data_IF_594863316582
#
_entry.id   IF_594863316582
#
_cell.length_a   1.000
_cell.length_b   1.000
_cell.length_c   1.000
_cell.angle_alpha   90.00
_cell.angle_beta   90.00
_cell.angle_gamma   90.00
#
_symmetry.space_group_name_H-M   'P 1'
#
loop_
_entity.id
_entity.type
_entity.pdbx_description
1 polymer ?
#
# COMPACT_ATOMS: atom_id res chain seq x y z
N UNK A 1 -7.04 13.98 -15.60
CA UNK A 1 -6.32 14.67 -13.60
C UNK A 1 -5.91 13.28 -13.46
N UNK A 2 -4.90 14.33 -12.73
CA UNK A 2 -3.89 13.01 -12.03
C UNK A 2 -4.08 12.67 -10.49
N UNK A 3 -4.10 11.24 -10.45
CA UNK A 3 -4.24 10.48 -9.09
C UNK A 3 -2.87 10.32 -8.35
N UNK A 4 -2.62 11.12 -7.29
CA UNK A 4 -1.32 10.36 -6.37
C UNK A 4 -1.71 9.14 -5.23
N UNK A 5 -1.27 8.35 -5.54
CA UNK A 5 -1.31 7.25 -4.17
C UNK A 5 -0.70 7.40 -3.38
N UNK A 6 -1.04 7.26 -1.75
CA UNK A 6 -0.64 7.61 -1.10
C UNK A 6 -0.53 6.42 0.10
N UNK A 7 -1.26 5.11 -0.22
CA UNK A 7 -1.27 3.99 0.76
C UNK A 7 -1.59 2.75 -0.10
N UNK A 8 -1.25 1.60 -0.15
CA UNK A 8 -1.54 0.72 -0.79
C UNK A 8 -1.84 -0.56 0.28
N UNK A 9 -3.09 -1.00 0.56
CA UNK A 9 -3.22 -1.80 1.57
C UNK A 9 -3.08 -3.27 0.71
N UNK A 10 -3.37 -4.33 1.35
CA UNK A 10 -2.88 -5.75 0.46
C UNK A 10 -3.02 -6.60 1.57
N UNK A 11 -3.97 -8.10 1.25
CA UNK A 11 -3.56 -9.02 2.10
C UNK A 11 -4.18 -9.95 1.10
N UNK A 12 -4.50 -11.37 1.53
CA UNK A 12 -5.08 -12.40 0.53
C UNK A 12 -6.16 -12.56 -0.03
N UNK A 13 -7.55 -11.64 -0.44
CA UNK A 13 -8.39 -10.81 -0.73
C UNK A 13 -8.24 -10.21 -1.83
N UNK A 14 -7.02 -9.18 -2.02
CA UNK A 14 -6.77 -8.12 -2.57
C UNK A 14 -6.19 -7.21 -2.61
N UNK A 15 -6.24 -6.05 -2.76
CA UNK A 15 -5.64 -5.19 -2.85
C UNK A 15 -6.65 -3.56 -2.84
N UNK A 16 -6.32 -2.87 -2.04
CA UNK A 16 -7.01 -1.59 -1.53
C UNK A 16 -6.23 0.03 -1.52
N UNK A 17 -5.96 0.39 -2.95
CA UNK A 17 -5.26 1.40 -3.29
C UNK A 17 -6.13 2.81 -2.83
N UNK A 18 -5.70 3.85 -1.81
CA UNK A 18 -5.91 4.51 -1.47
C UNK A 18 -5.20 5.88 -2.02
N UNK A 19 -5.47 6.76 -2.71
CA UNK A 19 -5.20 7.99 -3.53
C UNK A 19 -5.84 9.49 -2.19
N UNK A 20 -5.55 10.86 -3.12
CA UNK A 20 -6.18 11.97 -2.26
C UNK A 20 -7.61 11.80 -2.60
N UNK A 21 -7.80 11.29 -3.16
CA UNK A 21 -9.52 11.59 -3.98
C UNK A 21 -9.99 10.42 -3.77
N UNK A 22 -10.13 9.13 -3.95
CA UNK A 22 -10.90 7.75 -3.60
C UNK A 22 -10.27 6.77 -3.35
N UNK A 23 -10.86 5.49 -3.37
CA UNK A 23 -10.20 4.28 -2.98
C UNK A 23 -10.54 3.34 -4.40
N UNK A 24 -9.49 2.74 -4.79
CA UNK A 24 -9.46 1.21 -6.00
C UNK A 24 -9.33 0.04 -5.47
N UNK A 25 -10.30 -0.57 -6.08
CA UNK A 25 -10.09 -2.00 -5.08
C UNK A 25 -9.60 -3.33 -6.59
N UNK A 26 -8.73 -4.10 -6.04
CA UNK A 26 -8.39 -4.54 -7.53
C UNK A 26 -7.77 -5.87 -6.97
N UNK A 27 -7.73 -7.33 -7.68
CA UNK A 27 -7.36 -8.63 -6.61
C UNK A 27 -5.53 -8.55 -6.87
N UNK A 28 -4.96 -7.41 -7.95
CA UNK A 28 -3.73 -7.51 -7.80
C UNK A 28 -3.11 -5.89 -8.49
N UNK A 29 -1.83 -5.39 -7.48
CA UNK A 29 -1.36 -4.58 -8.28
C UNK A 29 0.20 -4.59 -8.63
N UNK A 30 0.53 -3.71 -9.66
CA UNK A 30 1.88 -3.15 -10.08
C UNK A 30 1.97 -2.15 -9.86
N UNK A 31 3.53 -2.02 -8.95
CA UNK A 31 4.02 -1.10 -9.24
C UNK A 31 5.35 -1.00 -10.01
N UNK A 32 5.49 0.44 -10.49
CA UNK A 32 6.46 1.25 -11.40
C UNK A 32 6.82 2.30 -11.08
N UNK A 33 6.87 2.96 -9.70
CA UNK A 33 7.49 4.02 -8.98
C UNK A 33 8.58 4.37 -9.57
N UNK A 34 9.43 5.58 -9.71
CA UNK A 34 10.67 5.26 -9.79
C UNK A 34 11.50 4.56 -8.40
N UNK A 35 12.76 4.27 -8.36
CA UNK A 35 13.69 3.65 -7.24
C UNK A 35 13.53 4.64 -6.06
N UNK A 36 13.44 5.56 -5.79
CA UNK A 36 13.87 7.07 -5.07
C UNK A 36 12.62 7.44 -4.15
N UNK A 37 11.23 6.56 -4.75
CA UNK A 37 9.85 7.00 -4.12
C UNK A 37 9.86 6.11 -3.31
N UNK A 38 10.68 4.68 -3.26
CA UNK A 38 9.90 3.77 -2.40
C UNK A 38 10.53 4.19 -1.19
N UNK A 39 12.06 4.32 -0.88
CA UNK A 39 12.85 4.96 0.63
C UNK A 39 12.24 6.45 1.38
N UNK A 40 11.64 6.86 0.58
CA UNK A 40 11.04 8.04 0.60
C UNK A 40 9.37 8.38 1.56
N UNK A 41 8.99 7.31 1.87
CA UNK A 41 7.39 6.39 2.61
C UNK A 41 6.69 7.88 2.12
N UNK A 42 6.72 8.41 0.59
CA UNK A 42 5.19 8.55 0.38
C UNK A 42 4.13 7.89 -0.49
N UNK A 43 4.03 6.04 -0.65
CA UNK A 43 3.68 5.16 -0.66
C UNK A 43 3.28 4.47 0.59
N UNK A 44 2.57 4.53 1.56
CA UNK A 44 2.33 3.47 2.74
C UNK A 44 1.91 1.71 2.34
N UNK A 45 3.03 1.04 2.57
CA UNK A 45 2.41 -0.48 1.68
C UNK A 45 2.19 -1.23 3.20
N UNK A 46 0.99 -1.25 3.75
CA UNK A 46 0.13 -1.77 5.19
C UNK A 46 -0.01 -3.33 4.65
N UNK A 47 -0.72 -4.50 5.70
CA UNK A 47 -1.47 -5.15 5.44
C UNK A 47 -2.75 -4.48 6.21
N UNK A 48 -3.88 -5.22 5.70
CA UNK A 48 -5.21 -4.24 6.88
C UNK A 48 -5.04 -4.51 8.44
N UNK A 49 -5.68 -3.63 8.98
CA UNK A 49 -5.05 -3.31 10.78
C UNK A 49 -6.16 -4.56 11.08
N UNK A 50 -6.46 -5.23 10.65
CA UNK A 50 -7.17 -6.63 10.62
C UNK A 50 -6.53 -7.62 11.56
N UNK A 51 -5.26 -7.62 10.61
CA UNK A 51 -3.98 -8.35 11.10
C UNK A 51 -3.15 -7.98 11.96
N UNK A 52 -2.69 -6.49 12.09
CA UNK A 52 -1.70 -5.81 13.34
C UNK A 52 -1.94 -6.36 14.51
N UNK A 53 -3.54 -6.87 15.28
CA UNK A 53 -3.24 -7.45 16.45
C UNK A 53 -3.07 -8.75 16.64
N UNK A 54 -2.79 -9.37 15.89
CA UNK A 54 -2.16 -10.74 16.20
C UNK A 54 -0.45 -11.05 15.64
N UNK A 55 -0.39 -10.21 14.76
CA UNK A 55 1.15 -10.32 14.27
C UNK A 55 2.22 -9.15 15.02
N UNK A 56 3.50 -9.86 15.78
CA UNK A 56 4.52 -8.77 15.90
C UNK A 56 5.02 -7.93 14.93
N UNK A 57 5.06 -6.65 14.88
CA UNK A 57 5.42 -5.67 14.34
C UNK A 57 6.84 -6.01 13.45
N UNK A 58 7.01 -5.99 12.66
CA UNK A 58 8.44 -6.03 12.11
C UNK A 58 7.93 -5.61 10.89
N UNK A 59 8.68 -4.30 10.38
CA UNK A 59 8.42 -3.64 9.00
C UNK A 59 9.27 -4.46 8.14
N UNK A 60 9.00 -4.59 7.24
CA UNK A 60 10.00 -5.33 5.52
C UNK A 60 10.84 -4.48 4.91
N UNK A 61 11.54 -4.60 5.67
CA UNK A 61 13.17 -3.86 5.06
C UNK A 61 13.62 -4.23 4.01
N UNK A 62 13.76 -4.07 2.86
CA UNK A 62 14.28 -4.78 1.63
C UNK A 62 16.30 -4.66 1.75
#
# INVERSE_FOLDING_TARGET
MSEVVNQILYDYQGVCIHTQRQIYLADAVIVTVSIGVLPSSQILFNLPTIYSAIAPSSPLRL
#
